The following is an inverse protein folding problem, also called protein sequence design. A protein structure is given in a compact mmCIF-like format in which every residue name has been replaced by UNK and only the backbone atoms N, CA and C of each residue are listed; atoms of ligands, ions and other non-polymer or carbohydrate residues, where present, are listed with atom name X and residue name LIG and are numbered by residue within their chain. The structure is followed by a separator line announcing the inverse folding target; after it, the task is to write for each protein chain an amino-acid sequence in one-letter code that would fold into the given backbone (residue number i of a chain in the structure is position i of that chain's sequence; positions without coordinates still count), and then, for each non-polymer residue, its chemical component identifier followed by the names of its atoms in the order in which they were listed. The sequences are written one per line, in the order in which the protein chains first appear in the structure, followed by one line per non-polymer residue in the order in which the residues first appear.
data_IF_706129866116
#
_entry.id   IF_706129866116
#
_cell.length_a   1.000
_cell.length_b   1.000
_cell.length_c   1.000
_cell.angle_alpha   90.00
_cell.angle_beta   90.00
_cell.angle_gamma   90.00
#
_symmetry.space_group_name_H-M   'P 1'
#
loop_
_entity.id
_entity.type
_entity.pdbx_description
1 polymer ?
#
# COMPACT_ATOMS: atom_id res chain seq x y z
N UNK A 1 -19.60 21.15 -25.57
CA UNK A 1 -20.29 21.74 -25.01
C UNK A 1 -21.77 21.69 -24.24
N UNK A 2 -20.96 20.33 -23.09
CA UNK A 2 -22.43 20.08 -22.34
C UNK A 2 -22.97 20.68 -21.68
N UNK A 3 -23.80 21.44 -21.74
CA UNK A 3 -24.76 22.11 -20.72
C UNK A 3 -25.03 21.28 -19.88
N UNK A 4 -24.59 22.01 -18.65
CA UNK A 4 -24.88 21.50 -16.82
C UNK A 4 -26.26 21.46 -16.99
N UNK A 5 -26.96 20.92 -16.79
CA UNK A 5 -28.26 21.20 -16.56
C UNK A 5 -28.96 21.43 -15.34
N UNK A 6 -29.81 23.11 -15.59
CA UNK A 6 -29.87 24.05 -14.79
C UNK A 6 -30.47 23.43 -13.40
N UNK A 7 -31.04 22.67 -12.95
CA UNK A 7 -31.44 22.10 -11.48
C UNK A 7 -30.20 21.72 -10.88
N UNK A 8 -28.99 21.44 -11.12
CA UNK A 8 -28.08 21.06 -10.82
C UNK A 8 -27.07 22.48 -9.94
N UNK A 9 -27.76 23.39 -10.86
CA UNK A 9 -27.02 24.70 -11.27
C UNK A 9 -28.06 25.21 -9.77
N UNK A 10 -29.28 25.43 -9.54
CA UNK A 10 -29.60 25.63 -8.66
C UNK A 10 -29.60 25.50 -7.35
N UNK A 11 -29.61 24.27 -7.35
CA UNK A 11 -29.22 23.29 -6.10
C UNK A 11 -27.51 23.59 -5.28
N UNK A 12 -26.81 23.63 -6.56
CA UNK A 12 -25.19 24.30 -6.00
C UNK A 12 -25.08 25.69 -5.42
N UNK A 13 -25.84 26.39 -6.21
CA UNK A 13 -26.15 27.89 -5.54
C UNK A 13 -27.10 28.27 -3.94
N UNK A 14 -28.32 27.12 -3.89
CA UNK A 14 -29.03 26.97 -2.31
C UNK A 14 -27.87 26.16 -1.64
N UNK A 15 -27.35 25.57 -1.49
CA UNK A 15 -25.93 24.96 -1.23
C UNK A 15 -24.80 25.73 -1.27
N UNK A 16 -24.36 27.09 -1.70
CA UNK A 16 -23.74 27.94 -1.51
C UNK A 16 -24.24 28.73 -0.58
N UNK A 17 -25.26 29.07 -0.92
CA UNK A 17 -25.87 30.23 0.48
C UNK A 17 -26.17 29.92 1.22
N UNK A 18 -26.89 28.56 1.75
CA UNK A 18 -26.75 27.81 2.95
C UNK A 18 -25.69 27.75 3.75
N UNK A 19 -24.46 27.83 3.26
CA UNK A 19 -23.48 27.29 3.53
C UNK A 19 -22.94 29.05 4.19
N UNK A 20 -23.14 30.14 2.87
CA UNK A 20 -22.74 31.35 3.18
C UNK A 20 -23.35 31.90 4.72
N UNK A 21 -24.87 31.52 4.72
CA UNK A 21 -25.24 31.65 6.17
C UNK A 21 -25.21 31.30 7.20
N UNK A 22 -24.55 30.10 6.79
CA UNK A 22 -24.09 29.09 8.26
C UNK A 22 -22.66 29.78 8.81
N UNK A 23 -21.92 30.56 7.61
CA UNK A 23 -20.65 30.90 8.11
C UNK A 23 -20.88 32.12 8.36
N UNK A 24 -22.19 33.35 8.37
CA UNK A 24 -22.16 34.55 8.70
C UNK A 24 -22.83 34.15 9.60
N UNK A 25 -23.91 33.43 10.32
CA UNK A 25 -24.13 32.74 11.94
C UNK A 25 -23.07 32.62 12.84
N UNK A 26 -21.68 31.92 12.03
CA UNK A 26 -20.50 31.60 12.91
C UNK A 26 -19.52 32.62 13.31
N UNK A 27 -20.05 33.90 12.50
CA UNK A 27 -19.08 35.16 12.27
C UNK A 27 -19.77 36.13 13.53
N UNK A 28 -20.84 36.17 14.02
CA UNK A 28 -22.20 36.98 14.77
C UNK A 28 -21.86 37.03 16.32
N UNK A 29 -20.83 36.51 16.91
CA UNK A 29 -20.51 36.00 18.70
C UNK A 29 -19.40 36.99 19.18
N UNK A 30 -19.47 37.92 19.36
CA UNK A 30 -18.76 38.12 21.08
C UNK A 30 -19.91 39.49 21.45
N UNK A 31 -19.77 39.75 22.53
CA UNK A 31 -19.73 41.31 23.33
C UNK A 31 -20.71 41.78 23.74
N UNK A 32 -21.91 41.89 24.43
CA UNK A 32 -21.61 42.55 25.81
C UNK A 32 -22.79 42.45 26.68
N UNK A 33 -23.59 42.51 27.80
CA UNK A 33 -24.04 42.85 28.70
C UNK A 33 -25.94 43.33 28.84
N UNK A 34 -26.16 43.24 30.16
CA UNK A 34 -27.47 43.84 30.87
C UNK A 34 -28.50 43.29 30.47
N UNK A 35 -29.56 42.64 31.87
CA UNK A 35 -30.61 42.31 31.84
C UNK A 35 -31.63 43.63 32.68
N UNK A 36 -32.49 43.60 32.50
CA UNK A 36 -34.05 42.74 33.04
C UNK A 36 -35.24 42.78 32.10
N UNK A 37 -36.19 41.76 32.84
CA UNK A 37 -37.60 41.58 33.35
C UNK A 37 -38.24 41.62 32.08
N UNK A 38 -39.50 40.76 32.29
CA UNK A 38 -41.37 41.18 32.01
C UNK A 38 -41.61 39.25 31.81
N UNK A 39 -42.46 38.62 32.01
CA UNK A 39 -43.71 38.34 31.76
C UNK A 39 -44.59 38.86 31.26
N UNK A 40 -45.88 38.74 30.16
CA UNK A 40 -46.66 38.03 30.69
C UNK A 40 -47.45 36.88 29.41
N UNK A 41 -47.87 35.93 30.11
CA UNK A 41 -48.97 35.09 29.19
C UNK A 41 -49.32 35.13 27.79
N UNK A 42 -50.22 34.06 27.86
CA UNK A 42 -51.34 33.42 26.90
C UNK A 42 -51.50 33.52 25.35
N UNK A 43 -51.73 32.71 25.04
CA UNK A 43 -52.72 31.92 23.67
C UNK A 43 -52.53 30.76 23.10
N UNK A 44 -53.25 30.00 23.46
CA UNK A 44 -53.47 28.64 22.99
C UNK A 44 -53.68 28.27 21.84
N UNK A 45 -53.17 26.64 20.82
CA UNK A 45 -54.39 26.31 19.91
C UNK A 45 -53.25 25.74 18.99
N UNK A 46 -53.54 24.44 18.54
CA UNK A 46 -52.74 23.72 18.25
C UNK A 46 -53.13 23.89 16.82
N UNK A 47 -51.56 23.49 15.99
CA UNK A 47 -51.40 22.17 14.94
C UNK A 47 -49.72 21.98 14.40
N UNK A 48 -49.62 20.86 14.55
CA UNK A 48 -48.66 20.07 13.56
C UNK A 48 -47.14 19.79 13.68
N UNK A 49 -46.86 18.88 14.26
CA UNK A 49 -45.82 17.91 14.22
C UNK A 49 -44.45 18.46 13.20
N UNK A 50 -43.48 18.33 13.88
CA UNK A 50 -42.23 17.57 13.82
C UNK A 50 -41.33 18.24 14.32
N UNK A 51 -40.46 16.78 14.59
CA UNK A 51 -39.13 16.65 15.81
C UNK A 51 -39.42 16.16 17.08
N UNK A 52 -39.82 15.13 17.62
CA UNK A 52 -39.77 14.75 19.09
C UNK A 52 -39.04 13.07 18.63
N UNK A 53 -38.13 12.48 19.39
CA UNK A 53 -37.61 11.11 18.96
C UNK A 53 -38.85 10.10 19.45
N UNK A 54 -39.01 9.31 19.11
CA UNK A 54 -39.87 8.65 19.69
C UNK A 54 -40.09 7.98 21.19
N UNK A 55 -40.91 8.06 21.76
CA UNK A 55 -40.33 7.65 23.42
C UNK A 55 -39.78 6.06 23.56
N UNK A 56 -39.91 5.16 22.73
CA UNK A 56 -39.46 3.78 22.78
C UNK A 56 -37.80 3.60 22.51
N UNK A 57 -37.13 4.90 21.78
CA UNK A 57 -35.78 4.79 21.40
C UNK A 57 -35.04 5.52 22.58
N UNK A 58 -36.05 6.25 23.23
CA UNK A 58 -35.18 6.66 24.75
C UNK A 58 -34.98 5.67 26.41
N UNK A 59 -36.23 4.65 25.47
CA UNK A 59 -36.56 3.77 27.08
C UNK A 59 -35.33 2.51 26.73
N UNK A 60 -35.22 2.53 25.29
CA UNK A 60 -33.83 1.59 24.84
C UNK A 60 -32.24 2.25 25.52
N UNK A 61 -32.62 3.31 24.94
CA UNK A 61 -31.32 4.03 25.79
C UNK A 61 -30.97 3.94 26.88
N UNK A 62 -31.55 4.40 27.57
CA UNK A 62 -31.91 4.38 29.26
C UNK A 62 -31.32 3.10 29.46
N UNK A 63 -31.94 1.45 28.83
CA UNK A 63 -31.85 0.35 29.77
C UNK A 63 -30.63 -0.02 29.19
N UNK A 64 -30.18 0.25 27.75
CA UNK A 64 -28.68 0.15 27.60
C UNK A 64 -27.58 0.99 29.07
N UNK A 65 -27.98 2.14 29.06
CA UNK A 65 -27.30 3.22 29.64
C UNK A 65 -26.95 2.11 31.33
N UNK A 66 -28.40 1.45 32.02
CA UNK A 66 -28.17 1.06 32.83
C UNK A 66 -27.69 -0.02 32.75
N UNK A 67 -27.61 -1.07 31.98
CA UNK A 67 -26.86 -1.90 31.99
C UNK A 67 -25.39 -2.08 32.01
N UNK A 68 -24.79 -0.35 31.01
CA UNK A 68 -22.98 -0.33 31.18
C UNK A 68 -22.83 0.01 32.92
N UNK A 69 -24.05 0.64 33.57
CA UNK A 69 -23.43 1.37 34.76
C UNK A 69 -23.65 0.36 35.88
N UNK A 70 -23.78 -0.96 35.72
CA UNK A 70 -24.20 -1.89 37.18
C UNK A 70 -22.95 -3.20 36.41
N UNK A 71 -21.81 -3.29 36.72
CA UNK A 71 -20.93 -4.42 37.13
C UNK A 71 -19.71 -4.39 36.74
N UNK A 72 -18.70 -3.51 37.30
CA UNK A 72 -17.23 -3.78 37.29
C UNK A 72 -17.13 -5.09 38.11
N UNK A 73 -16.48 -6.30 38.02
CA UNK A 73 -16.37 -7.50 38.55
C UNK A 73 -16.12 -8.68 37.63
N UNK A 74 -14.64 -9.05 38.09
CA UNK A 74 -13.62 -10.43 37.80
C UNK A 74 -15.46 -11.24 37.72
N UNK A 75 -15.47 -12.60 36.95
CA UNK A 75 -15.63 -14.08 37.28
C UNK A 75 -15.72 -14.73 35.87
N UNK A 76 -14.38 -15.37 35.39
CA UNK A 76 -14.55 -16.82 34.68
C UNK A 76 -15.53 -18.11 34.50
N UNK A 77 -16.17 -17.94 34.01
CA UNK A 77 -17.03 -18.58 33.50
C UNK A 77 -17.01 -19.91 32.49
N UNK A 78 -16.61 -21.01 32.61
CA UNK A 78 -16.67 -21.56 31.35
C UNK A 78 -17.63 -22.43 31.31
N UNK A 79 -18.71 -22.38 30.67
CA UNK A 79 -19.22 -22.79 30.04
C UNK A 79 -19.10 -24.27 28.69
N UNK A 80 -19.67 -25.43 29.51
CA UNK A 80 -19.26 -26.71 29.27
C UNK A 80 -20.06 -27.13 28.17
N UNK A 81 -18.89 -28.06 27.23
CA UNK A 81 -19.22 -28.57 25.62
C UNK A 81 -20.20 -29.96 26.23
N UNK A 82 -21.30 -30.13 25.70
CA UNK A 82 -22.54 -31.11 25.34
C UNK A 82 -21.66 -31.75 23.88
N UNK A 83 -21.07 -33.31 24.57
CA UNK A 83 -21.49 -34.27 24.16
C UNK A 83 -22.98 -34.72 23.70
N UNK A 84 -22.99 -35.33 22.34
CA UNK A 84 -24.19 -35.96 22.26
C UNK A 84 -24.51 -36.25 20.65
N UNK A 85 -24.33 -37.28 19.85
CA UNK A 85 -25.65 -37.87 18.84
C UNK A 85 -25.40 -37.01 17.81
N UNK A 86 -24.88 -37.84 16.67
CA UNK A 86 -25.17 -38.01 15.60
C UNK A 86 -26.81 -38.95 14.83
N UNK A 87 -27.87 -38.43 15.07
CA UNK A 87 -29.14 -38.98 14.18
C UNK A 87 -28.45 -39.69 12.90
N UNK A 88 -28.25 -40.55 12.40
CA UNK A 88 -28.24 -41.42 11.01
C UNK A 88 -29.36 -41.17 10.81
N UNK A 89 -29.93 -40.44 9.60
CA UNK A 89 -30.92 -40.65 8.50
C UNK A 89 -30.59 -41.49 7.82
N UNK A 90 -31.44 -42.73 7.41
CA UNK A 90 -31.46 -43.38 6.69
C UNK A 90 -31.53 -42.67 5.11
N UNK A 91 -30.79 -43.28 4.30
CA UNK A 91 -30.59 -43.16 2.17
C UNK A 91 -31.71 -43.57 1.51
N UNK A 92 -32.77 -42.18 1.42
CA UNK A 92 -33.97 -43.16 0.75
C UNK A 92 -35.15 -41.98 0.18
N UNK A 93 -34.26 -40.61 -0.39
CA UNK A 93 -35.23 -39.78 -0.48
C UNK A 93 -34.88 -38.68 -1.11
N UNK A 94 -35.73 -37.64 -2.14
CA UNK A 94 -34.64 -36.88 -2.72
C UNK A 94 -34.69 -35.81 -1.99
N UNK A 95 -33.43 -35.38 -1.81
CA UNK A 95 -32.90 -34.06 -0.85
C UNK A 95 -33.75 -33.40 -0.81
N UNK A 96 -34.05 -33.16 0.67
CA UNK A 96 -35.20 -31.86 0.93
C UNK A 96 -34.39 -30.48 0.45
N UNK A 97 -34.84 -29.83 -0.51
CA UNK A 97 -34.50 -28.19 -0.09
C UNK A 97 -34.76 -27.86 0.77
N UNK A 98 -33.86 -27.18 1.61
CA UNK A 98 -34.00 -25.91 3.08
C UNK A 98 -33.63 -25.08 2.92
N UNK A 99 -35.16 -24.46 2.30
CA UNK A 99 -35.19 -22.97 1.94
C UNK A 99 -34.74 -22.46 3.33
N UNK A 100 -34.02 -21.53 3.48
CA UNK A 100 -33.91 -20.55 4.14
C UNK A 100 -35.27 -19.75 4.87
N UNK A 101 -35.42 -19.10 5.76
CA UNK A 101 -36.71 -18.20 5.64
C UNK A 101 -36.49 -17.19 5.04
N UNK A 102 -37.22 -17.09 4.05
CA UNK A 102 -37.34 -16.11 2.91
C UNK A 102 -37.36 -16.41 1.31
N UNK A 103 -36.83 -18.26 1.19
CA UNK A 103 -36.83 -18.63 -0.30
C UNK A 103 -36.10 -18.32 -0.94
N UNK A 104 -34.74 -18.08 -0.38
CA UNK A 104 -33.42 -18.11 -1.25
C UNK A 104 -33.02 -18.97 -1.03
N UNK A 105 -31.85 -19.84 -1.94
CA UNK A 105 -31.24 -20.44 -2.09
C UNK A 105 -29.91 -20.29 -1.79
N UNK A 106 -29.66 -19.32 -1.20
CA UNK A 106 -28.08 -18.86 -0.32
C UNK A 106 -28.66 -18.48 1.33
N UNK A 107 -27.87 -19.31 2.08
CA UNK A 107 -27.40 -19.72 3.47
C UNK A 107 -26.76 -18.63 4.02
N UNK A 108 -27.31 -17.61 3.96
CA UNK A 108 -26.84 -16.40 4.71
C UNK A 108 -25.96 -16.75 6.07
N UNK A 109 -25.34 -17.53 6.06
CA UNK A 109 -24.44 -18.35 7.47
C UNK A 109 -23.73 -16.97 7.98
N UNK A 110 -23.13 -16.13 7.71
CA UNK A 110 -22.67 -14.64 8.32
C UNK A 110 -22.90 -13.43 7.30
N UNK A 111 -22.96 -12.38 7.84
CA UNK A 111 -22.86 -10.89 6.94
C UNK A 111 -21.58 -10.40 7.30
N UNK A 112 -20.38 -10.68 6.61
CA UNK A 112 -19.73 -10.35 6.46
C UNK A 112 -19.26 -8.80 6.27
N UNK A 113 -19.03 -8.27 7.09
CA UNK A 113 -18.74 -6.68 7.12
C UNK A 113 -18.00 -6.18 5.94
N UNK A 114 -18.81 -5.53 4.92
CA UNK A 114 -18.13 -5.18 3.11
C UNK A 114 -16.96 -4.42 3.39
N UNK A 115 -16.64 -3.51 4.34
CA UNK A 115 -14.91 -3.24 4.56
C UNK A 115 -13.79 -3.81 4.04
N UNK A 116 -13.84 -5.36 3.93
CA UNK A 116 -13.03 -6.37 4.40
C UNK A 116 -12.84 -7.09 2.99
N UNK A 117 -13.60 -6.46 2.49
CA UNK A 117 -13.81 -7.41 0.78
C UNK A 117 -13.76 -6.95 -0.10
N UNK A 118 -13.60 -5.28 -0.05
CA UNK A 118 -13.22 -4.34 -1.06
C UNK A 118 -12.76 -3.57 -0.91
N UNK A 119 -11.44 -2.79 -1.22
CA UNK A 119 -10.20 -2.21 -1.58
C UNK A 119 -10.83 -0.79 -1.30
N UNK A 120 -11.41 -0.27 -0.91
CA UNK A 120 -12.04 0.78 -0.57
C UNK A 120 -11.18 2.15 -0.99
N UNK A 121 -10.50 1.82 -2.49
CA UNK A 121 -9.63 2.87 -3.16
C UNK A 121 -10.35 3.94 -3.02
N UNK A 122 -9.98 5.41 -2.73
CA UNK A 122 -10.84 6.89 -2.77
C UNK A 122 -10.83 7.21 -3.87
N UNK A 123 -10.76 6.36 -5.53
CA UNK A 123 -10.86 6.57 -6.61
C UNK A 123 -11.55 5.46 -7.13
N UNK A 124 -12.75 5.97 -7.56
CA UNK A 124 -13.27 4.18 -8.37
C UNK A 124 -12.36 4.47 -9.44
N UNK A 125 -11.43 2.94 -9.84
CA UNK A 125 -10.69 2.72 -10.63
C UNK A 125 -11.62 2.18 -11.76
N UNK A 126 -11.21 2.30 -13.01
CA UNK A 126 -11.91 1.07 -14.10
C UNK A 126 -10.73 -0.07 -14.08
N UNK A 127 -11.25 -1.03 -13.28
CA UNK A 127 -10.64 -2.41 -13.13
C UNK A 127 -10.55 -3.17 -14.56
N UNK A 128 -10.02 -3.68 -15.29
CA UNK A 128 -10.19 -4.67 -16.60
C UNK A 128 -10.10 -5.89 -16.21
N UNK A 129 -10.62 -6.67 -16.56
CA UNK A 129 -10.01 -8.39 -16.46
C UNK A 129 -8.71 -8.87 -16.83
N UNK A 130 -7.38 -9.33 -15.80
CA UNK A 130 -6.62 -9.45 -16.48
C UNK A 130 -5.67 -10.61 -16.84
N UNK A 131 -7.06 -11.56 -17.74
CA UNK A 131 -7.46 -12.22 -18.64
C UNK A 131 -8.09 -11.72 -19.76
N UNK A 132 -8.14 -11.10 -21.08
CA UNK A 132 -6.73 -11.22 -21.73
C UNK A 132 -5.65 -10.37 -21.63
N UNK A 133 -6.24 -8.72 -21.22
CA UNK A 133 -5.31 -7.87 -21.45
C UNK A 133 -4.07 -7.62 -21.22
N UNK A 134 -3.89 -8.07 -19.44
CA UNK A 134 -2.67 -7.85 -18.64
C UNK A 134 -1.75 -9.17 -19.34
N UNK A 135 -1.97 -10.28 -19.55
CA UNK A 135 -1.08 -11.56 -19.98
C UNK A 135 -0.74 -11.43 -21.01
N UNK A 136 -1.26 -10.89 -22.22
CA UNK A 136 -1.12 -10.82 -24.18
C UNK A 136 0.25 -10.02 -23.34
N UNK A 137 0.02 -8.72 -22.94
CA UNK A 137 1.14 -7.70 -22.77
C UNK A 137 2.23 -8.25 -22.08
N UNK A 138 2.18 -9.05 -21.16
CA UNK A 138 3.07 -9.90 -20.47
C UNK A 138 4.08 -10.78 -21.13
N UNK A 139 3.42 -11.53 -22.01
CA UNK A 139 3.81 -12.82 -22.72
C UNK A 139 4.51 -11.82 -23.43
N UNK A 140 3.83 -10.43 -24.76
CA UNK A 140 4.42 -10.01 -25.23
C UNK A 140 5.92 -9.53 -24.91
N UNK A 141 6.01 -8.52 -23.97
CA UNK A 141 7.31 -8.62 -23.41
C UNK A 141 8.39 -9.64 -22.86
N UNK A 142 7.69 -10.91 -22.35
CA UNK A 142 8.12 -11.91 -21.78
C UNK A 142 9.19 -12.43 -23.56
N UNK A 143 8.25 -12.72 -24.22
CA UNK A 143 9.23 -12.96 -25.72
C UNK A 143 9.88 -12.12 -26.23
N UNK A 144 9.77 -10.68 -26.39
CA UNK A 144 11.03 -9.56 -26.64
C UNK A 144 11.70 -9.94 -25.77
N UNK A 145 11.69 -10.24 -24.02
CA UNK A 145 13.18 -9.79 -23.82
C UNK A 145 14.17 -11.49 -23.79
N UNK A 146 13.36 -12.49 -23.93
CA UNK A 146 13.57 -13.68 -24.65
C UNK A 146 14.45 -13.41 -25.93
N UNK A 147 13.76 -12.84 -27.04
CA UNK A 147 14.26 -12.83 -28.57
C UNK A 147 15.54 -12.08 -28.67
N UNK A 148 15.61 -10.70 -27.36
CA UNK A 148 16.37 -9.65 -27.49
C UNK A 148 17.97 -10.49 -26.84
N UNK A 149 17.82 -11.47 -26.11
CA UNK A 149 18.98 -12.10 -25.11
C UNK A 149 19.38 -12.99 -25.99
N UNK A 150 18.19 -13.68 -27.04
CA UNK A 150 18.84 -14.56 -27.98
C UNK A 150 19.66 -13.93 -28.88
N UNK A 151 19.28 -13.02 -29.58
CA UNK A 151 19.69 -11.75 -30.61
C UNK A 151 21.36 -11.30 -29.85
N UNK A 152 21.36 -11.33 -28.91
CA UNK A 152 22.40 -10.91 -28.20
C UNK A 152 23.59 -11.92 -27.77
N UNK A 153 23.28 -13.19 -27.60
CA UNK A 153 24.23 -14.21 -27.40
C UNK A 153 24.11 -14.56 -28.90
N UNK A 154 23.77 -14.27 -30.12
CA UNK A 154 24.63 -14.31 -31.32
C UNK A 154 25.53 -13.88 -31.69
N UNK A 155 25.63 -12.86 -31.09
CA UNK A 155 26.94 -12.11 -31.43
C UNK A 155 27.93 -11.58 -30.14
N UNK A 156 27.36 -11.80 -28.96
CA UNK A 156 28.49 -11.89 -27.57
C UNK A 156 28.87 -13.12 -27.48
N UNK A 157 29.82 -13.52 -27.40
CA UNK A 157 30.51 -14.90 -26.82
C UNK A 157 30.52 -14.77 -25.33
N UNK A 158 29.85 -15.10 -24.44
CA UNK A 158 30.64 -15.08 -23.08
C UNK A 158 32.09 -16.75 -23.07
N UNK A 159 33.35 -16.27 -23.19
CA UNK A 159 33.93 -17.45 -23.20
C UNK A 159 33.67 -17.64 -21.68
N UNK A 160 33.78 -19.37 -21.59
CA UNK A 160 34.58 -19.75 -20.16
C UNK A 160 35.60 -19.94 -20.38
N UNK A 161 35.93 -19.81 -18.90
CA UNK A 161 37.31 -19.95 -18.26
C UNK A 161 37.62 -21.38 -18.32
N UNK A 162 38.81 -21.65 -18.32
CA UNK A 162 39.32 -22.95 -17.90
C UNK A 162 38.91 -23.90 -16.74
N UNK A 163 38.69 -25.48 -16.78
CA UNK A 163 38.66 -25.93 -15.49
C UNK A 163 39.09 -25.42 -14.35
N UNK A 164 38.62 -25.42 -13.43
CA UNK A 164 38.94 -24.80 -11.65
C UNK A 164 40.34 -25.52 -11.37
N UNK A 165 41.63 -24.84 -11.29
CA UNK A 165 42.47 -25.32 -11.06
C UNK A 165 42.78 -24.30 -9.92
N UNK A 166 43.06 -25.34 -8.27
CA UNK A 166 43.50 -24.59 -7.09
C UNK A 166 44.47 -24.24 -6.82
N UNK A 167 45.68 -24.26 -8.01
CA UNK A 167 47.35 -24.20 -7.36
C UNK A 167 47.47 -23.06 -8.20
N UNK A 168 45.96 -22.22 -8.84
CA UNK A 168 46.36 -20.97 -10.03
C UNK A 168 45.38 -20.52 -9.41
N UNK A 169 45.63 -18.82 -9.50
CA UNK A 169 44.71 -17.74 -9.22
C UNK A 169 44.70 -17.32 -10.32
N UNK A 170 43.32 -16.87 -11.24
CA UNK A 170 43.11 -15.97 -12.28
C UNK A 170 43.65 -14.53 -12.40
N UNK A 171 44.15 -14.36 -13.49
CA UNK A 171 44.94 -12.88 -12.95
C UNK A 171 44.74 -11.89 -14.31
N UNK A 172 43.62 -10.99 -14.53
CA UNK A 172 43.34 -10.13 -13.44
C UNK A 172 41.75 -10.99 -12.97
N UNK A 173 41.57 -11.10 -11.23
CA UNK A 173 40.59 -11.67 -11.05
C UNK A 173 39.08 -10.75 -11.02
N UNK A 174 38.90 -10.99 -11.84
CA UNK A 174 37.89 -9.67 -11.96
C UNK A 174 36.50 -10.08 -11.87
N UNK A 175 35.44 -9.57 -10.66
CA UNK A 175 34.40 -10.35 -10.39
C UNK A 175 33.00 -10.07 -11.48
N UNK A 176 32.14 -10.73 -11.72
CA UNK A 176 31.12 -10.13 -12.82
C UNK A 176 30.54 -9.05 -12.16
N UNK A 177 30.20 -8.13 -13.65
CA UNK A 177 29.79 -6.81 -13.46
C UNK A 177 28.71 -6.22 -12.47
N UNK A 178 27.95 -7.06 -11.78
CA UNK A 178 26.58 -6.40 -11.15
C UNK A 178 28.00 -6.88 -9.02
N UNK A 179 28.76 -7.32 -9.49
CA UNK A 179 29.67 -7.23 -7.85
C UNK A 179 30.96 -6.27 -8.49
N UNK A 180 31.17 -6.10 -9.72
CA UNK A 180 32.40 -5.48 -9.73
C UNK A 180 33.10 -4.12 -8.87
N UNK A 181 31.28 -2.95 -8.85
CA UNK A 181 31.56 -1.93 -8.22
C UNK A 181 31.88 -2.12 -6.53
N UNK A 182 31.58 -3.27 -6.06
CA UNK A 182 31.55 -4.05 -4.91
C UNK A 182 33.04 -4.68 -4.27
N UNK A 183 33.55 -4.68 -5.19
CA UNK A 183 34.82 -5.53 -5.54
C UNK A 183 35.87 -4.56 -5.43
N UNK A 184 35.37 -3.42 -6.43
CA UNK A 184 36.47 -1.81 -6.71
C UNK A 184 36.23 -1.16 -5.09
N UNK A 185 35.08 -1.19 -4.16
CA UNK A 185 35.55 -1.08 -3.05
C UNK A 185 36.19 -1.25 -1.82
N UNK A 186 36.38 -2.93 -2.22
CA UNK A 186 37.28 -3.75 -1.13
C UNK A 186 38.72 -3.49 -1.62
N UNK A 187 39.42 -2.90 -2.86
CA UNK A 187 40.65 -1.96 -3.10
C UNK A 187 40.73 -1.03 -2.17
N UNK A 188 39.45 -0.36 -1.28
CA UNK A 188 40.03 0.72 -0.21
C UNK A 188 39.33 0.36 1.08
N UNK A 189 39.11 -0.11 1.11
CA UNK A 189 38.69 -0.52 2.64
C UNK A 189 38.87 -1.91 3.38
N UNK A 190 39.09 -1.80 4.41
CA UNK A 190 38.72 -3.46 4.75
C UNK A 190 37.81 -4.55 4.57
N UNK A 191 37.87 -5.39 4.09
CA UNK A 191 37.07 -6.68 3.52
C UNK A 191 35.90 -5.95 4.06
N UNK A 192 35.86 -6.57 5.50
CA UNK A 192 34.51 -6.51 6.79
C UNK A 192 33.80 -5.21 6.24
N UNK A 193 34.32 -3.87 6.29
CA UNK A 193 33.95 -2.86 6.30
C UNK A 193 33.08 -2.58 4.68
N UNK A 194 33.73 -3.28 3.53
CA UNK A 194 33.76 -3.01 2.21
C UNK A 194 32.92 -4.27 1.89
N UNK A 195 32.82 -5.41 2.46
CA UNK A 195 32.03 -6.53 1.71
C UNK A 195 30.46 -6.78 2.40
N UNK A 196 30.78 -6.64 3.77
CA UNK A 196 29.63 -7.08 4.58
C UNK A 196 28.82 -5.86 5.21
N UNK A 197 29.63 -5.00 5.74
CA UNK A 197 28.85 -3.74 6.77
C UNK A 197 28.55 -2.53 5.84
N UNK A 198 28.90 -2.27 4.60
CA UNK A 198 28.19 -1.37 3.42
C UNK A 198 27.30 -1.72 3.02
N UNK A 199 27.21 -2.73 2.45
CA UNK A 199 26.38 -3.44 1.10
C UNK A 199 25.09 -3.69 2.99
N UNK A 200 25.40 -4.28 3.97
CA UNK A 200 24.26 -4.76 5.07
C UNK A 200 23.90 -3.25 5.62
N UNK A 201 24.23 -2.04 5.67
CA UNK A 201 23.47 -1.20 5.79
C UNK A 201 22.93 -0.67 4.69
N UNK A 202 23.38 -0.96 3.86
CA UNK A 202 22.54 -0.46 2.30
C UNK A 202 21.12 -0.92 2.24
N UNK A 203 20.80 -2.10 2.76
CA UNK A 203 20.08 -3.29 2.60
C UNK A 203 19.40 -2.94 4.46
N UNK A 204 19.71 -2.20 5.35
CA UNK A 204 19.00 -2.10 6.28
C UNK A 204 18.05 -0.85 5.92
N UNK A 205 19.35 0.03 5.56
CA UNK A 205 18.54 1.41 5.12
C UNK A 205 17.06 1.26 4.44
N UNK A 206 17.28 0.36 3.54
CA UNK A 206 16.34 0.09 2.33
C UNK A 206 14.95 -0.70 2.86
N UNK A 207 15.68 -1.62 4.03
CA UNK A 207 14.02 -2.29 4.76
C UNK A 207 13.78 -1.21 5.56
N UNK A 208 14.29 -0.17 6.28
CA UNK A 208 13.94 0.74 7.27
C UNK A 208 13.42 1.73 5.96
N UNK A 209 13.19 1.86 4.97
CA UNK A 209 13.02 2.58 4.16
C UNK A 209 11.20 3.30 4.14
N UNK A 210 9.99 1.98 4.35
CA UNK A 210 9.11 2.51 4.62
C UNK A 210 8.52 3.06 6.00
N UNK A 211 9.69 3.50 7.08
CA UNK A 211 9.65 4.02 8.21
C UNK A 211 10.14 5.11 8.29
N UNK A 212 11.24 5.32 7.49
CA UNK A 212 12.25 6.52 7.59
C UNK A 212 11.15 7.68 6.74
N UNK A 213 10.79 7.13 5.33
CA UNK A 213 9.81 7.90 4.84
C UNK A 213 8.49 8.59 5.44
N UNK A 214 8.28 9.61 5.84
CA UNK A 214 7.29 10.51 5.63
C UNK A 214 6.25 11.00 5.01
N UNK A 215 6.87 11.33 3.75
CA UNK A 215 6.23 11.81 3.17
C UNK A 215 4.38 11.13 2.42
N UNK A 216 3.84 12.09 2.47
CA UNK A 216 1.97 11.79 2.45
C UNK A 216 1.92 11.50 1.09
N UNK A 217 2.43 11.82 -0.07
CA UNK A 217 2.55 11.73 -1.43
C UNK A 217 3.44 10.34 -1.80
N UNK A 218 2.73 10.27 -2.62
CA UNK A 218 3.69 8.74 -3.08
C UNK A 218 4.35 9.32 -4.81
N UNK A 219 3.66 10.34 -4.92
CA UNK A 219 4.26 11.09 -6.47
C UNK A 219 5.46 11.68 -6.52
N UNK A 220 6.22 11.27 -7.49
CA UNK A 220 7.71 11.22 -7.42
C UNK A 220 7.56 12.75 -7.99
N UNK A 221 7.24 13.68 -8.19
CA UNK A 221 7.25 14.97 -8.18
C UNK A 221 7.29 15.50 -6.90
N UNK A 222 6.88 15.13 -5.62
CA UNK A 222 6.80 15.65 -4.27
C UNK A 222 8.06 15.08 -4.17
N UNK A 223 9.00 14.37 -4.19
CA UNK A 223 9.99 13.21 -3.56
C UNK A 223 11.60 13.49 -4.38
N UNK A 224 11.21 15.06 -4.77
CA UNK A 224 12.56 15.61 -5.66
C UNK A 224 13.90 14.65 -4.64
N UNK A 225 13.77 15.17 -2.98
CA UNK A 225 15.13 15.27 -2.28
C UNK A 225 15.33 14.01 -2.57
N UNK A 226 14.25 12.52 -2.20
CA UNK A 226 14.51 11.19 -2.06
C UNK A 226 14.96 10.77 -3.37
N UNK A 227 14.69 11.21 -4.27
CA UNK A 227 15.32 11.47 -6.03
C UNK A 227 16.16 11.25 -6.36
N UNK A 228 16.89 12.52 -5.23
CA UNK A 228 17.95 13.40 -5.46
C UNK A 228 19.45 12.28 -5.16
N UNK A 229 18.90 11.73 -3.54
CA UNK A 229 19.74 10.98 -3.17
C UNK A 229 19.66 9.58 -3.49
N UNK A 230 19.14 8.95 -4.36
CA UNK A 230 19.28 7.80 -4.91
C UNK A 230 19.62 7.94 -6.48
N UNK A 231 19.76 8.73 -7.42
CA UNK A 231 20.56 9.39 -8.21
C UNK A 231 21.70 9.26 -7.89
N UNK A 232 21.99 10.29 -6.80
CA UNK A 232 23.48 9.99 -6.36
C UNK A 232 24.16 8.98 -5.78
N UNK A 233 23.37 8.10 -5.20
CA UNK A 233 23.71 6.73 -4.85
C UNK A 233 24.10 5.87 -5.83
N UNK A 234 23.09 5.39 -7.39
CA UNK A 234 23.37 5.22 -8.51
C UNK A 234 24.31 5.69 -9.02
N UNK A 235 24.60 7.31 -9.20
CA UNK A 235 25.67 7.15 -9.88
C UNK A 235 27.22 7.19 -9.33
N UNK A 236 27.26 6.76 -8.02
CA UNK A 236 28.41 6.40 -7.07
C UNK A 236 28.53 4.98 -7.35
N UNK A 237 27.97 4.21 -7.42
CA UNK A 237 27.54 2.70 -7.92
C UNK A 237 27.92 2.75 -9.63
N UNK A 238 27.80 3.35 -10.13
CA UNK A 238 28.30 3.67 -11.66
C UNK A 238 29.65 3.76 -11.95
N UNK A 239 30.26 4.64 -10.96
CA UNK A 239 31.45 5.30 -11.12
C UNK A 239 32.33 3.76 -11.04
N UNK A 240 32.02 3.61 -9.53
CA UNK A 240 32.69 2.12 -9.13
C UNK A 240 32.59 0.95 -10.42
N UNK A 241 32.01 1.04 -10.70
CA UNK A 241 31.77 -0.09 -11.80
C UNK A 241 32.53 0.20 -13.02
N UNK A 242 32.57 1.50 -13.35
CA UNK A 242 33.06 2.01 -14.68
C UNK A 242 34.62 1.93 -14.41
N UNK A 243 35.11 2.29 -13.22
CA UNK A 243 36.91 2.53 -13.00
C UNK A 243 37.35 0.88 -12.36
N UNK A 244 36.45 0.02 -11.98
CA UNK A 244 36.92 -1.62 -11.76
C UNK A 244 36.73 -2.38 -13.41
N UNK A 245 35.46 -1.86 -14.04
CA UNK A 245 35.82 -1.93 -15.65
C UNK A 245 36.73 -1.83 -16.43
N UNK A 246 37.12 -0.67 -16.58
CA UNK A 246 38.22 0.03 -17.57
C UNK A 246 39.56 0.05 -16.69
N UNK A 247 39.56 0.57 -15.62
CA UNK A 247 41.09 1.39 -14.75
C UNK A 247 41.55 0.28 -14.21
N UNK A 248 40.87 -0.63 -14.01
CA UNK A 248 42.03 -2.38 -13.08
C UNK A 248 42.34 -3.26 -14.24
N UNK A 249 43.83 -3.68 -14.16
CA UNK A 249 44.68 -3.94 -15.24
C UNK A 249 45.49 -5.47 -14.24
N UNK A 250 46.78 -5.91 -14.57
CA UNK A 250 46.84 -7.32 -13.56
C UNK A 250 47.16 -7.34 -12.50
N UNK A 251 46.96 -7.91 -11.31
CA UNK A 251 46.50 -8.06 -9.70
C UNK A 251 45.59 -7.01 -9.04
N UNK A 252 44.67 -6.95 -10.05
CA UNK A 252 43.90 -5.50 -9.85
C UNK A 252 44.45 -4.75 -9.81
N UNK A 253 45.57 -4.14 -9.92
CA UNK A 253 46.04 -2.92 -9.68
C UNK A 253 45.52 -1.65 -10.59
N UNK A 254 45.22 -0.69 -10.14
CA UNK A 254 45.01 0.90 -11.04
C UNK A 254 46.34 0.82 -12.37
N UNK A 255 45.44 0.99 -13.40
CA UNK A 255 46.80 0.50 -14.95
C UNK A 255 45.37 1.79 -15.74
N UNK A 256 46.28 2.87 -16.02
CA UNK A 256 45.50 3.55 -17.48
C UNK A 256 45.13 2.65 -18.67
N UNK A 257 44.05 3.30 -19.36
CA UNK A 257 43.95 1.66 -20.77
C UNK A 257 44.60 2.30 -21.30
N UNK A 258 45.20 3.38 -21.72
CA UNK A 258 45.45 4.05 -23.24
C UNK A 258 47.25 3.85 -22.84
N UNK A 259 47.94 3.56 -21.54
CA UNK A 259 48.98 2.44 -21.32
C UNK A 259 49.57 1.73 -21.55
N UNK A 260 48.75 0.81 -21.21
CA UNK A 260 48.60 -0.52 -20.86
C UNK A 260 47.97 -1.65 -21.16
N UNK A 261 46.55 -0.98 -22.13
CA UNK A 261 45.30 -1.47 -22.68
C UNK A 261 44.53 -1.88 -21.93
N UNK A 262 43.16 -2.21 -22.40
CA UNK A 262 42.09 -2.80 -21.74
C UNK A 262 42.18 -4.26 -21.57
N UNK A 263 41.65 -4.63 -20.43
CA UNK A 263 41.33 -5.91 -19.53
C UNK A 263 40.17 -6.28 -18.83
N UNK A 264 39.21 -5.97 -19.76
CA UNK A 264 37.75 -6.27 -19.79
C UNK A 264 37.35 -7.58 -20.65
N UNK A 265 36.94 -8.11 -19.46
CA UNK A 265 35.89 -9.88 -19.75
C UNK A 265 34.75 -9.53 -19.84
N UNK A 266 33.75 -10.58 -20.54
CA UNK A 266 32.49 -10.24 -21.31
C UNK A 266 31.89 -11.07 -20.57
#
# INVERSE_FOLDING_TARGET
MTEVPEHLRKRAEEAKAKAAAKAAAAAGGDATESTPAAAPAAGGGDAASASKIPAHLLERSKSARDKAAGGGGTATALAEKPSGGVPVIAAGGPPPLVTGPGGHTQRLLTVVKSGSIQDVKATPQDKVHTWPHLLVVEFGAALLCTAFTLLFSVWVNAPFLELANFNQTPNPSKAPWYFLGLQEMLTMFHPMVAGVMVPGMGLFVLGAAPFIDKNPSNKPEDRKFAIAIMTVHLMFWATLVMIGSFFRGPGFNFVFPWNKGIFFDL
#
